data_IF_328353003276
#
_entry.id   IF_328353003276
#
_cell.length_a   1.000
_cell.length_b   1.000
_cell.length_c   1.000
_cell.angle_alpha   90.00
_cell.angle_beta   90.00
_cell.angle_gamma   90.00
#
_symmetry.space_group_name_H-M   'P 1'
#
loop_
_entity.id
_entity.type
_entity.pdbx_description
1 polymer ?
#
# COMPACT_ATOMS: atom_id res chain seq x y z
N UNK A 1 -4.79 -14.10 13.80
CA UNK A 1 -6.23 -13.92 13.52
C UNK A 1 -6.15 -13.16 12.33
N UNK A 2 -5.71 -13.11 10.90
CA UNK A 2 -5.84 -12.18 10.30
C UNK A 2 -6.62 -11.44 9.13
N UNK A 3 -7.99 -12.47 9.06
CA UNK A 3 -9.58 -12.39 8.78
C UNK A 3 -10.10 -10.74 8.77
N UNK A 4 -9.38 -10.10 9.47
CA UNK A 4 -10.45 -8.76 9.46
C UNK A 4 -9.99 -7.77 8.99
N UNK A 5 -8.63 -7.32 8.33
CA UNK A 5 -8.36 -6.51 8.01
C UNK A 5 -9.21 -5.97 6.93
N UNK A 6 -9.24 -4.38 6.43
CA UNK A 6 -9.20 -4.69 4.56
C UNK A 6 -8.28 -4.43 3.55
N UNK A 7 -8.97 -5.39 2.34
CA UNK A 7 -7.87 -5.05 1.45
C UNK A 7 -7.19 -3.64 1.03
N UNK A 8 -6.35 -3.13 0.79
CA UNK A 8 -5.75 -2.42 0.06
C UNK A 8 -6.78 -1.35 -0.87
N UNK A 9 -7.45 -2.40 -1.49
CA UNK A 9 -7.89 -2.09 -2.67
C UNK A 9 -9.40 -1.33 -2.33
N UNK A 10 -9.81 -1.83 -1.11
CA UNK A 10 -11.28 -1.68 -0.69
C UNK A 10 -10.66 -0.28 -0.22
N UNK A 11 -9.45 0.12 0.55
CA UNK A 11 -9.32 1.33 1.04
C UNK A 11 -8.66 2.53 0.04
N UNK A 12 -7.77 2.12 -0.59
CA UNK A 12 -7.03 2.46 -1.77
C UNK A 12 -7.18 1.93 -3.18
N UNK A 13 -8.79 2.11 -3.96
CA UNK A 13 -8.85 1.19 -4.96
C UNK A 13 -8.12 1.90 -6.30
N UNK A 14 -7.72 3.14 -6.15
CA UNK A 14 -6.89 3.81 -7.08
C UNK A 14 -5.45 3.10 -7.00
N UNK A 15 -5.20 3.52 -6.29
CA UNK A 15 -3.67 2.97 -5.75
C UNK A 15 -3.26 1.47 -6.24
N UNK A 16 -4.44 0.63 -6.32
CA UNK A 16 -4.34 -0.98 -6.61
C UNK A 16 -4.58 -0.98 -7.80
N UNK A 17 -5.05 0.24 -8.68
CA UNK A 17 -5.38 0.35 -10.27
C UNK A 17 -4.09 0.27 -11.11
N UNK A 18 -3.26 1.53 -10.10
CA UNK A 18 -2.13 2.09 -10.34
C UNK A 18 -0.90 1.05 -10.63
N UNK A 19 -0.76 0.36 -9.17
CA UNK A 19 0.16 -0.91 -9.22
C UNK A 19 -0.15 -1.73 -9.89
N UNK A 20 -1.20 -2.31 -10.18
CA UNK A 20 -1.72 -3.62 -11.21
C UNK A 20 -0.86 -3.02 -12.36
N UNK A 21 -1.49 -2.29 -12.92
CA UNK A 21 -1.10 -1.99 -13.92
C UNK A 21 0.39 -1.50 -14.37
N UNK A 22 1.26 -0.79 -13.25
CA UNK A 22 2.63 -0.50 -13.20
C UNK A 22 3.46 -2.50 -13.44
N UNK A 23 3.09 -3.17 -12.49
CA UNK A 23 3.19 -4.30 -12.58
C UNK A 23 3.41 -5.49 -13.42
N UNK A 24 1.68 -5.15 -14.61
CA UNK A 24 2.00 -5.47 -15.75
C UNK A 24 2.62 -5.15 -16.65
N UNK A 25 3.01 -3.59 -16.77
CA UNK A 25 3.91 -3.28 -17.69
C UNK A 25 5.53 -3.33 -17.36
N UNK A 26 6.12 -3.99 -16.44
CA UNK A 26 7.36 -4.12 -15.79
C UNK A 26 7.29 -6.35 -15.99
N UNK A 27 6.35 -6.83 -16.12
CA UNK A 27 6.26 -7.68 -16.87
C UNK A 27 6.06 -8.72 -15.34
N UNK A 28 5.92 -8.01 -14.11
CA UNK A 28 5.69 -8.94 -12.70
C UNK A 28 4.30 -9.26 -12.53
N UNK A 29 3.64 -9.98 -13.73
CA UNK A 29 2.38 -10.94 -13.84
C UNK A 29 1.54 -11.48 -12.20
N UNK A 30 2.52 -12.18 -11.49
CA UNK A 30 2.21 -13.02 -10.42
C UNK A 30 2.06 -11.78 -9.07
N UNK A 31 2.57 -10.50 -9.10
CA UNK A 31 2.84 -9.70 -8.31
C UNK A 31 1.47 -8.49 -8.98
N UNK A 32 1.21 -8.70 -9.98
CA UNK A 32 0.33 -7.33 -10.55
C UNK A 32 -1.56 -8.70 -10.10
N UNK A 33 -1.43 -9.92 -10.02
CA UNK A 33 -2.49 -10.62 -9.52
C UNK A 33 -2.71 -10.52 -8.02
N UNK A 34 -1.25 -10.55 -7.02
CA UNK A 34 -1.44 -10.76 -6.00
C UNK A 34 -1.55 -9.24 -5.14
N UNK A 35 -1.38 -8.11 -6.01
CA UNK A 35 -1.65 -7.18 -5.28
C UNK A 35 -2.90 -6.43 -5.02
N UNK A 36 -3.81 -7.20 -5.55
CA UNK A 36 -5.49 -6.64 -5.55
C UNK A 36 -5.81 -7.42 -4.25
N UNK A 37 -5.25 -8.72 -3.75
CA UNK A 37 -5.95 -8.99 -2.53
C UNK A 37 -5.03 -8.95 -0.83
N UNK A 38 -3.82 -8.01 -0.76
CA UNK A 38 -3.41 -7.66 0.03
C UNK A 38 -3.78 -6.84 1.00
N UNK A 39 -3.60 -7.28 2.39
CA UNK A 39 -4.47 -6.94 3.29
C UNK A 39 -3.64 -5.55 3.75
N UNK A 40 -4.45 -4.42 4.46
CA UNK A 40 -4.14 -3.27 4.94
C UNK A 40 -3.68 -3.83 6.25
N UNK A 41 -2.60 -4.29 7.11
CA UNK A 41 -1.96 -4.61 7.74
C UNK A 41 -1.60 -3.47 8.80
N UNK A 42 -1.12 -2.28 8.15
CA UNK A 42 -1.20 -0.74 8.76
C UNK A 42 0.00 0.03 8.33
N UNK A 43 0.11 0.96 8.64
CA UNK A 43 0.68 2.40 8.13
C UNK A 43 2.14 2.73 8.47
N UNK A 44 3.06 2.53 7.81
CA UNK A 44 4.31 3.36 8.23
C UNK A 44 3.72 4.32 9.58
N UNK A 45 4.90 4.32 10.25
CA UNK A 45 5.39 4.73 11.76
C UNK A 45 6.06 5.71 11.37
N UNK A 46 6.92 6.27 10.64
CA UNK A 46 7.41 6.98 10.60
C UNK A 46 6.40 8.86 10.45
N UNK A 47 7.26 9.77 10.93
CA UNK A 47 6.88 11.59 11.17
C UNK A 47 6.91 11.80 9.85
N UNK A 48 7.49 11.77 8.86
CA UNK A 48 7.83 12.04 7.53
C UNK A 48 6.21 12.91 6.60
N UNK A 49 5.95 13.35 6.50
CA UNK A 49 4.93 14.24 6.00
C UNK A 49 4.85 13.86 4.33
N UNK A 50 5.72 13.22 4.01
CA UNK A 50 5.74 12.14 2.71
C UNK A 50 5.72 11.11 2.56
N UNK A 51 5.85 10.65 3.58
CA UNK A 51 5.49 8.98 3.58
C UNK A 51 4.05 8.11 3.87
N UNK A 52 3.19 7.85 3.08
CA UNK A 52 2.35 7.39 3.18
C UNK A 52 2.15 5.86 2.80
N UNK A 53 3.23 4.94 2.76
CA UNK A 53 3.74 3.61 2.78
C UNK A 53 2.68 2.85 3.54
N UNK A 54 2.41 1.30 3.12
CA UNK A 54 1.21 0.81 3.83
C UNK A 54 1.90 -0.82 4.36
N UNK A 55 2.16 -1.33 4.92
CA UNK A 55 2.35 -2.95 5.36
C UNK A 55 0.97 -3.62 5.10
N UNK A 56 1.68 -4.87 4.68
CA UNK A 56 0.78 -5.73 4.32
C UNK A 56 1.32 -7.38 4.73
N UNK A 57 2.35 -7.43 5.61
CA UNK A 57 2.51 -8.20 6.15
C UNK A 57 3.15 -7.99 7.62
N UNK A 58 2.98 -9.09 8.07
CA UNK A 58 3.55 -9.17 9.94
C UNK A 58 4.76 -9.29 9.43
N UNK A 59 5.67 -8.61 9.99
CA UNK A 59 7.25 -8.21 10.34
C UNK A 59 7.91 -7.30 11.10
N UNK A 60 9.18 -7.67 12.05
CA UNK A 60 9.30 -6.72 13.26
C UNK A 60 9.84 -5.55 12.43
N UNK A 61 9.72 -4.12 12.89
CA UNK A 61 10.22 -2.88 12.72
C UNK A 61 11.60 -3.22 13.13
N UNK A 62 12.33 -2.53 12.02
CA UNK A 62 13.56 -2.50 12.16
C UNK A 62 14.40 -3.71 12.26
N UNK A 63 14.05 -4.97 11.29
CA UNK A 63 14.48 -5.58 11.40
C UNK A 63 14.88 -5.89 10.18
N UNK A 64 15.74 -6.17 9.15
CA UNK A 64 16.14 -6.43 7.89
C UNK A 64 15.24 -7.79 7.69
N UNK A 65 14.34 -7.93 6.07
CA UNK A 65 13.80 -9.20 6.08
C UNK A 65 14.53 -10.51 5.55
N UNK A 66 15.99 -9.97 5.16
CA UNK A 66 16.52 -11.39 4.87
C UNK A 66 16.57 -12.03 3.42
N UNK A 67 17.66 -13.27 3.19
CA UNK A 67 17.19 -13.74 2.06
C UNK A 67 15.76 -13.71 1.11
N UNK A 68 16.02 -14.09 0.01
CA UNK A 68 14.42 -13.96 -0.67
C UNK A 68 14.06 -12.06 -0.63
N UNK A 69 14.04 -11.68 0.46
CA UNK A 69 14.17 -9.92 0.21
C UNK A 69 14.60 -9.44 -1.49
N UNK A 70 13.18 -8.97 -2.15
CA UNK A 70 14.09 -7.93 -3.08
C UNK A 70 13.08 -6.56 -3.55
N UNK A 71 13.43 -5.29 -3.77
CA UNK A 71 12.65 -4.43 -4.32
C UNK A 71 12.32 -4.13 -5.29
N UNK A 72 11.05 -3.92 -5.51
CA UNK A 72 10.52 -3.61 -7.26
C UNK A 72 10.22 -2.57 -6.94
N UNK A 73 11.08 -1.57 -7.58
CA UNK A 73 10.50 0.12 -8.14
C UNK A 73 9.82 -0.18 -9.47
N UNK A 74 8.92 0.82 -9.03
CA UNK A 74 7.85 1.01 -10.55
C UNK A 74 7.76 2.58 -10.74
N UNK A 75 7.29 2.53 -11.95
CA UNK A 75 7.58 3.98 -12.46
C UNK A 75 6.12 4.41 -12.77
N UNK A 76 5.49 5.36 -11.74
CA UNK A 76 4.57 5.81 -11.29
C UNK A 76 4.37 7.67 -12.08
N UNK A 77 3.77 8.03 -12.40
CA UNK A 77 3.30 9.45 -12.87
C UNK A 77 3.42 10.46 -11.85
N UNK A 78 3.39 10.01 -10.70
CA UNK A 78 3.84 11.23 -9.50
C UNK A 78 4.57 10.30 -8.66
N UNK A 79 5.39 10.98 -7.91
CA UNK A 79 6.44 10.40 -6.43
C UNK A 79 6.89 9.31 -6.89
N UNK A 80 6.84 7.91 -5.53
CA UNK A 80 7.66 7.08 -5.62
C UNK A 80 6.89 6.24 -5.25
N UNK A 81 6.57 5.14 -6.26
CA UNK A 81 6.49 3.46 -5.71
C UNK A 81 7.20 2.56 -5.78
N UNK A 82 7.37 1.84 -4.74
CA UNK A 82 8.49 0.80 -4.84
C UNK A 82 7.57 -0.47 -3.87
N UNK A 83 7.45 -1.80 -4.31
CA UNK A 83 7.26 -3.08 -3.34
C UNK A 83 8.25 -3.65 -2.67
N UNK A 84 8.45 -3.57 -1.63
CA UNK A 84 9.17 -4.68 -0.51
C UNK A 84 8.38 -6.32 -0.98
N UNK A 85 9.24 -6.91 -1.47
CA UNK A 85 8.85 -8.44 -1.82
C UNK A 85 9.66 -9.52 -1.01
N UNK A 86 8.80 -10.28 -0.34
CA UNK A 86 9.54 -11.42 0.54
C UNK A 86 9.02 -12.63 -0.29
N UNK A 87 9.95 -13.63 -0.32
CA UNK A 87 9.58 -14.59 -1.03
C UNK A 87 8.07 -14.73 -2.39
N UNK A 88 8.39 -13.74 -3.09
CA UNK A 88 6.64 -13.63 -3.76
C UNK A 88 5.37 -12.54 -3.21
N UNK A 89 5.88 -12.25 -1.91
CA UNK A 89 4.60 -12.24 -1.03
C UNK A 89 5.34 -10.60 -1.02
N UNK A 90 4.38 -9.39 -1.30
CA UNK A 90 4.16 -8.14 -0.85
C UNK A 90 3.87 -7.93 0.87
N UNK A 91 5.04 -6.97 1.33
CA UNK A 91 5.48 -7.52 2.88
C UNK A 91 4.99 -5.48 3.04
N UNK A 92 5.18 -4.97 2.37
CA UNK A 92 5.30 -3.06 1.93
C UNK A 92 5.01 -2.59 0.64
N UNK A 93 4.07 -1.76 0.44
CA UNK A 93 3.92 -0.77 -0.50
C UNK A 93 4.48 0.35 -0.09
N UNK A 94 5.72 0.58 -0.68
CA UNK A 94 6.45 2.20 -0.39
C UNK A 94 5.42 3.19 -1.20
N UNK A 95 4.48 4.28 -0.56
CA UNK A 95 4.18 5.52 -1.27
C UNK A 95 5.06 6.75 -0.57
N UNK A 96 5.76 7.56 -1.88
CA UNK A 96 6.56 9.13 -0.89
C UNK A 96 5.84 9.61 -2.49
N UNK A 97 6.07 11.02 -1.42
CA UNK A 97 6.23 12.19 -2.16
C UNK A 97 4.97 12.64 -3.14
N UNK A 98 4.12 12.07 -3.09
CA UNK A 98 2.96 12.16 -4.02
C UNK A 98 2.01 12.69 -2.98
N UNK A 99 0.73 13.42 -3.36
CA UNK A 99 -0.39 13.79 -2.65
C UNK A 99 -0.90 13.03 -2.54
N UNK A 100 -1.76 13.22 -0.65
CA UNK A 100 -2.33 12.22 0.04
C UNK A 100 -3.20 11.59 -0.90
N UNK A 101 -3.29 10.38 -0.65
CA UNK A 101 -4.31 9.21 -1.50
C UNK A 101 -5.88 9.52 -0.64
N UNK A 102 -6.58 9.43 -1.29
CA UNK A 102 -8.00 9.30 -1.09
C UNK A 102 -8.24 7.89 -0.57
N UNK A 103 -8.75 7.81 1.38
CA UNK A 103 -9.04 7.06 1.54
C UNK A 103 -10.56 6.42 1.90
N UNK A 104 -11.60 5.49 1.28
CA UNK A 104 -12.48 5.47 1.12
C UNK A 104 -12.82 5.02 2.67
N UNK A 105 -12.37 4.81 3.42
CA UNK A 105 -13.01 4.25 5.04
C UNK A 105 -12.95 5.24 5.56
N UNK A 106 -12.27 6.59 5.58
CA UNK A 106 -12.55 7.81 6.45
C UNK A 106 -13.74 8.84 6.37
N UNK A 107 -14.90 7.35 5.58
CA UNK A 107 -16.15 8.83 5.58
C UNK A 107 -17.01 8.18 7.22
N UNK A 108 -16.55 8.87 8.27
CA UNK A 108 -16.81 8.69 9.27
C UNK A 108 -17.43 9.96 10.20
N UNK A 109 -18.91 10.38 9.70
CA UNK A 109 -19.38 11.23 10.00
C UNK A 109 -19.27 12.40 11.10
N UNK A 110 -18.90 13.67 10.09
CA UNK A 110 -18.91 15.16 10.86
C UNK A 110 -19.55 16.38 9.63
N UNK A 111 -20.29 16.29 8.67
CA UNK A 111 -21.07 17.31 7.87
C UNK A 111 -22.94 16.89 8.30
N UNK A 112 -23.11 16.70 9.99
CA UNK A 112 -24.56 17.25 10.40
C UNK A 112 -24.21 18.49 10.77
N UNK A 113 -24.59 19.35 9.87
CA UNK A 113 -24.82 21.06 10.77
C UNK A 113 -26.38 21.20 11.13
N UNK A 114 -25.91 21.35 12.67
CA UNK A 114 -26.81 21.89 13.29
C UNK A 114 -26.82 23.42 13.02
N UNK A 115 -28.10 23.69 12.19
CA UNK A 115 -28.80 24.95 12.19
C UNK A 115 -29.58 24.90 13.73
N UNK A 116 -29.37 26.46 14.46
CA UNK A 116 -30.37 26.56 15.29
C UNK A 116 -30.34 28.31 14.80
#
# INVERSE_FOLDING_TARGET
MEQNQPLVRDVFPDLVAELTALLEAEGERWLAISVRDVRLVGKCGCSDDFCQSIRTGDHPQGQPYGPGHRCVPLMPAEGMLNLDVLDGRIMVIEVLDRAPMDNRMSCTASDVKTDE
#
